data_IF_915790351873
#
_entry.id   IF_915790351873
#
_cell.length_a   1.000
_cell.length_b   1.000
_cell.length_c   1.000
_cell.angle_alpha   90.00
_cell.angle_beta   90.00
_cell.angle_gamma   90.00
#
_symmetry.space_group_name_H-M   'P 1'
#
loop_
_entity.id
_entity.type
_entity.pdbx_description
1 polymer ?
#
# COMPACT_ATOMS: atom_id res chain seq x y z
N UNK A 1 6.63 -47.20 -11.27
CA UNK A 1 7.54 -45.92 -11.39
C UNK A 1 6.47 -44.41 -10.87
N UNK A 2 6.38 -44.59 -9.22
CA UNK A 2 6.11 -43.63 -8.83
C UNK A 2 6.54 -41.92 -9.46
N UNK A 3 6.14 -40.83 -10.06
CA UNK A 3 7.03 -40.14 -10.12
C UNK A 3 5.92 -38.74 -9.39
N UNK A 4 7.29 -38.16 -8.67
CA UNK A 4 7.18 -37.50 -7.31
C UNK A 4 7.12 -35.55 -7.40
N UNK A 5 6.24 -35.17 -7.66
CA UNK A 5 5.78 -33.89 -8.35
C UNK A 5 6.40 -33.31 -6.87
N UNK A 6 7.61 -32.45 -6.77
CA UNK A 6 8.41 -31.46 -6.26
C UNK A 6 7.53 -30.48 -6.44
N UNK A 7 7.06 -30.24 -5.61
CA UNK A 7 6.21 -29.20 -5.19
C UNK A 7 7.27 -27.52 -5.28
N UNK A 8 8.33 -27.65 -5.96
CA UNK A 8 9.19 -26.32 -6.01
C UNK A 8 7.92 -25.07 -5.20
N UNK A 9 8.53 -24.42 -3.99
CA UNK A 9 7.77 -23.46 -3.22
C UNK A 9 8.49 -22.52 -3.61
N UNK A 10 7.80 -21.85 -4.70
CA UNK A 10 7.95 -20.50 -4.88
C UNK A 10 7.69 -19.62 -3.62
N UNK A 11 9.05 -18.65 -3.41
CA UNK A 11 9.27 -17.82 -1.72
C UNK A 11 8.05 -16.77 -2.30
N UNK A 12 7.02 -16.92 -1.60
CA UNK A 12 6.79 -15.50 -1.97
C UNK A 12 7.10 -14.55 -1.82
N UNK A 13 6.53 -13.33 -2.86
CA UNK A 13 7.51 -12.18 -2.53
C UNK A 13 7.60 -11.80 -1.59
N UNK A 14 8.71 -10.92 -0.98
CA UNK A 14 9.08 -11.10 0.48
C UNK A 14 8.75 -9.61 0.04
N UNK A 15 7.88 -9.61 1.04
CA UNK A 15 7.27 -7.96 1.11
C UNK A 15 8.17 -7.60 2.55
N UNK A 16 8.92 -7.16 1.79
CA UNK A 16 10.05 -6.34 2.45
C UNK A 16 9.37 -5.96 3.89
N UNK A 17 9.94 -5.83 5.10
CA UNK A 17 9.50 -5.44 6.42
C UNK A 17 10.23 -4.05 6.01
N UNK A 18 9.66 -3.41 5.32
CA UNK A 18 10.01 -2.11 5.49
C UNK A 18 10.01 -1.18 6.50
N UNK A 19 11.48 -0.89 7.05
CA UNK A 19 11.28 0.09 7.85
C UNK A 19 10.63 0.28 9.24
N UNK A 20 11.10 -0.76 10.17
CA UNK A 20 10.83 -0.68 11.48
C UNK A 20 11.41 1.11 12.50
N UNK A 21 10.88 1.94 11.40
CA UNK A 21 11.06 3.67 12.12
C UNK A 21 9.34 3.80 11.77
N UNK A 22 8.85 4.89 12.93
CA UNK A 22 7.63 4.92 12.68
C UNK A 22 7.36 5.77 11.81
N UNK A 23 6.67 6.09 10.46
CA UNK A 23 7.14 6.55 8.99
C UNK A 23 6.28 7.75 9.41
N UNK A 24 6.90 8.59 9.68
CA UNK A 24 6.34 10.24 9.62
C UNK A 24 5.41 10.35 9.09
N UNK A 25 4.68 11.50 9.39
CA UNK A 25 2.88 11.50 8.61
C UNK A 25 3.29 11.94 7.08
N UNK A 26 4.54 12.39 7.05
CA UNK A 26 4.68 13.21 5.24
C UNK A 26 5.45 11.41 4.38
N UNK A 27 5.80 10.62 5.14
CA UNK A 27 5.84 9.29 4.30
C UNK A 27 4.71 8.28 3.96
N UNK A 28 3.65 8.64 4.86
CA UNK A 28 2.63 7.83 4.70
C UNK A 28 1.61 8.81 3.80
N UNK A 29 1.54 10.02 3.74
CA UNK A 29 1.05 10.76 2.40
C UNK A 29 1.68 10.21 1.10
N UNK A 30 2.93 10.23 0.97
CA UNK A 30 3.99 10.30 0.01
C UNK A 30 3.45 8.90 -0.36
N UNK A 31 3.48 7.88 0.61
CA UNK A 31 3.15 6.56 -0.01
C UNK A 31 1.65 6.66 -0.25
N UNK A 32 0.84 7.00 0.08
CA UNK A 32 -1.13 7.52 -0.69
C UNK A 32 -0.82 7.85 -2.09
N UNK A 33 0.01 8.98 -1.93
CA UNK A 33 -0.46 9.72 -3.26
C UNK A 33 -0.04 8.92 -4.42
N UNK A 34 1.29 7.98 -4.33
CA UNK A 34 1.98 6.62 -4.76
C UNK A 34 0.72 5.80 -5.65
N UNK A 35 -0.36 5.72 -4.16
CA UNK A 35 -1.44 4.48 -4.68
C UNK A 35 -2.37 5.12 -5.57
N UNK A 36 -2.90 6.62 -5.09
CA UNK A 36 -3.52 7.11 -5.66
C UNK A 36 -3.37 7.30 -7.16
N UNK A 37 -2.19 7.96 -7.57
CA UNK A 37 -1.44 8.01 -8.87
C UNK A 37 -1.36 6.47 -9.79
N UNK A 38 -1.31 4.97 -9.09
CA UNK A 38 -1.18 4.15 -9.80
C UNK A 38 -3.01 3.77 -9.48
N UNK A 39 -3.39 4.04 -9.02
CA UNK A 39 -4.93 4.07 -9.21
C UNK A 39 -5.71 4.61 -10.48
N UNK A 40 -5.39 5.25 -10.43
CA UNK A 40 -5.31 6.86 -11.97
C UNK A 40 -4.89 6.54 -13.21
N UNK A 41 -3.77 5.63 -13.25
CA UNK A 41 -2.68 5.09 -13.95
C UNK A 41 -3.46 3.24 -14.24
N UNK A 42 -4.39 3.01 -13.55
CA UNK A 42 -5.12 1.88 -14.20
C UNK A 42 -6.46 1.96 -14.79
N UNK A 43 -7.12 3.41 -14.43
CA UNK A 43 -8.28 3.97 -14.83
C UNK A 43 -8.01 5.13 -15.86
N UNK A 44 -6.88 5.55 -16.65
CA UNK A 44 -6.83 6.28 -17.47
C UNK A 44 -6.63 5.16 -18.95
N UNK A 45 -7.05 3.50 -18.81
CA UNK A 45 -6.80 3.25 -20.43
C UNK A 45 -8.21 3.47 -20.86
N UNK A 46 -8.28 3.40 -22.04
CA UNK A 46 -8.98 3.83 -23.62
C UNK A 46 -9.74 2.67 -23.03
N UNK A 47 -9.77 1.34 -22.79
CA UNK A 47 -11.25 0.26 -21.90
C UNK A 47 -10.83 -0.07 -20.67
N UNK A 48 -11.28 0.82 -19.69
CA UNK A 48 -11.72 0.59 -18.61
C UNK A 48 -12.28 -0.82 -18.39
N UNK A 49 -11.35 -2.03 -17.50
CA UNK A 49 -12.22 -3.01 -17.37
C UNK A 49 -12.37 -3.46 -15.95
N UNK A 50 -13.40 -4.49 -15.43
CA UNK A 50 -13.78 -4.63 -14.05
C UNK A 50 -12.31 -5.17 -13.21
N UNK A 51 -11.62 -5.93 -13.70
CA UNK A 51 -10.09 -5.76 -12.71
C UNK A 51 -9.70 -4.67 -13.11
N UNK A 52 -9.50 -3.43 -13.82
CA UNK A 52 -9.05 -2.24 -13.57
C UNK A 52 -9.67 -1.06 -12.14
N UNK A 53 -11.40 -1.01 -12.33
CA UNK A 53 -11.73 -0.94 -11.13
C UNK A 53 -11.46 -1.64 -9.56
N UNK A 54 -11.51 -2.57 -9.87
CA UNK A 54 -11.27 -3.90 -8.92
C UNK A 54 -9.65 -3.43 -8.12
N UNK A 55 -8.28 -3.37 -9.17
CA UNK A 55 -7.22 -2.99 -8.90
C UNK A 55 -7.38 -1.44 -8.06
N UNK A 56 -7.87 -0.06 -8.71
CA UNK A 56 -8.13 1.05 -8.58
C UNK A 56 -8.96 1.49 -7.10
N UNK A 57 -9.18 0.60 -6.89
CA UNK A 57 -10.27 0.40 -5.59
C UNK A 57 -9.36 -0.20 -4.69
N UNK A 58 -8.64 -1.44 -4.30
CA UNK A 58 -7.93 -1.94 -3.44
C UNK A 58 -6.55 -0.86 -3.53
N UNK A 59 -6.14 0.14 -4.77
CA UNK A 59 -5.26 0.83 -4.02
C UNK A 59 -5.71 2.39 -3.58
N UNK A 60 -6.87 2.75 -3.85
CA UNK A 60 -7.60 3.84 -3.21
C UNK A 60 -7.96 3.41 -1.51
N UNK A 61 -7.93 2.32 -1.61
CA UNK A 61 -8.34 1.81 0.06
C UNK A 61 -6.99 1.57 0.84
N UNK A 62 -5.97 1.35 0.57
CA UNK A 62 -4.43 1.77 0.85
C UNK A 62 -4.27 2.69 1.27
N UNK A 63 -4.32 3.61 -0.13
CA UNK A 63 -3.92 5.20 -0.02
C UNK A 63 -4.88 5.91 1.52
N UNK A 64 -6.18 6.00 1.66
CA UNK A 64 -6.54 5.97 2.54
C UNK A 64 -6.28 5.27 3.79
N UNK A 65 -6.20 4.58 4.00
CA UNK A 65 -5.56 3.81 5.07
C UNK A 65 -3.89 3.86 5.87
N UNK A 66 -3.44 4.76 4.71
CA UNK A 66 -1.82 5.67 4.78
C UNK A 66 -2.27 6.66 5.58
N UNK A 67 -2.94 7.31 5.09
CA UNK A 67 -3.70 8.94 5.12
C UNK A 67 -4.36 9.12 6.65
N UNK A 68 -4.98 7.97 6.79
CA UNK A 68 -5.54 7.97 8.11
C UNK A 68 -4.07 7.67 9.34
N UNK A 69 -3.49 6.81 9.04
CA UNK A 69 -1.78 6.93 9.61
C UNK A 69 -1.48 8.21 9.78
N UNK A 70 -0.94 8.58 8.83
CA UNK A 70 -0.84 10.15 8.81
C UNK A 70 -1.39 10.96 9.91
N UNK A 71 -2.60 10.91 9.71
CA UNK A 71 -3.60 11.79 10.66
C UNK A 71 -2.65 11.32 12.13
N UNK A 72 -3.23 10.28 12.46
CA UNK A 72 -2.61 9.98 13.62
C UNK A 72 -1.05 9.90 14.11
N UNK A 73 -0.36 9.83 13.12
CA UNK A 73 0.91 10.66 13.47
C UNK A 73 1.38 12.07 13.74
N UNK A 74 0.81 12.93 13.24
CA UNK A 74 0.52 13.97 13.31
C UNK A 74 -0.62 14.46 14.79
N UNK A 75 -1.41 13.83 14.82
CA UNK A 75 -1.95 13.58 16.27
C UNK A 75 -0.89 13.73 17.54
N UNK A 76 -0.44 12.69 17.21
CA UNK A 76 0.62 11.92 18.34
C UNK A 76 1.70 12.77 18.61
N UNK A 77 2.33 13.48 17.62
CA UNK A 77 3.13 14.42 17.38
C UNK A 77 2.75 16.21 18.31
N UNK A 78 1.62 16.50 18.29
CA UNK A 78 0.87 17.51 18.74
C UNK A 78 1.01 17.30 20.30
N UNK A 79 1.06 16.09 20.67
CA UNK A 79 0.37 15.51 22.25
C UNK A 79 2.03 15.73 22.85
N UNK A 80 3.08 15.23 22.18
CA UNK A 80 4.37 15.21 22.76
C UNK A 80 5.09 16.59 23.00
N UNK A 81 4.71 17.58 22.20
CA UNK A 81 4.91 19.15 22.82
C UNK A 81 4.56 20.09 23.53
N UNK A 82 3.25 19.44 24.80
CA UNK A 82 2.84 20.44 25.16
C UNK A 82 3.14 19.88 26.98
N UNK A 83 4.23 18.99 27.27
CA UNK A 83 4.39 18.55 28.83
C UNK A 83 5.85 19.22 29.43
#
# INVERSE_FOLDING_TARGET
>A
MAKTLTLARKPAPTSSPADTTPPNAQEHVQAARQSLEKALQALSGDACTAADIQTATGRAIRAATLLKRACKALDADTTSKGA
#
